data_IF_325096356191
#
_entry.id   IF_325096356191
#
_cell.length_a   1.000
_cell.length_b   1.000
_cell.length_c   1.000
_cell.angle_alpha   90.00
_cell.angle_beta   90.00
_cell.angle_gamma   90.00
#
_symmetry.space_group_name_H-M   'P 1'
#
loop_
_entity.id
_entity.type
_entity.pdbx_description
1 polymer ?
#
# COMPACT_ATOMS: atom_id res chain seq x y z
N UNK A 1 -2.69 3.60 -8.09
CA UNK A 1 -1.42 2.70 -7.45
C UNK A 1 -0.80 4.26 -6.34
N UNK A 2 -1.03 4.66 -5.07
CA UNK A 2 -0.66 5.40 -4.22
C UNK A 2 0.60 5.02 -3.71
N UNK A 3 2.06 5.69 -3.19
CA UNK A 3 2.60 5.97 -3.14
C UNK A 3 3.46 6.14 -1.31
N UNK A 4 3.72 5.47 -0.80
CA UNK A 4 3.68 5.59 0.92
C UNK A 4 5.18 6.14 1.03
N UNK A 5 5.80 7.29 1.76
CA UNK A 5 6.99 7.37 2.35
C UNK A 5 6.96 6.98 3.96
N UNK A 6 8.77 6.40 3.94
CA UNK A 6 8.89 5.59 4.84
C UNK A 6 9.12 7.13 6.25
N UNK A 7 8.96 6.50 7.69
CA UNK A 7 8.92 7.33 8.92
C UNK A 7 10.31 7.94 8.72
N UNK A 8 10.16 8.63 9.18
CA UNK A 8 12.35 10.12 9.23
C UNK A 8 13.40 8.73 10.13
N UNK A 9 14.46 8.38 9.17
CA UNK A 9 15.37 7.91 9.78
C UNK A 9 15.16 6.26 9.18
N UNK A 10 13.85 5.70 8.81
CA UNK A 10 13.44 3.89 8.94
C UNK A 10 13.30 3.58 7.42
N UNK A 11 14.17 2.56 7.14
CA UNK A 11 14.07 2.11 5.69
C UNK A 11 13.15 0.81 5.15
N UNK A 12 12.81 0.64 4.25
CA UNK A 12 11.89 -0.58 3.99
C UNK A 12 12.17 -1.37 4.26
N UNK A 13 12.93 -1.66 4.07
CA UNK A 13 14.36 -3.22 4.06
C UNK A 13 14.42 -3.92 5.48
N UNK A 14 14.65 -2.64 6.49
CA UNK A 14 14.83 -2.73 7.92
C UNK A 14 13.51 -3.40 8.55
N UNK A 15 12.61 -2.23 8.01
CA UNK A 15 11.14 -2.32 8.75
C UNK A 15 10.43 -3.93 8.39
N UNK A 16 10.64 -4.51 6.85
CA UNK A 16 9.98 -5.44 6.20
C UNK A 16 11.32 -6.00 5.73
N UNK A 17 11.96 -7.27 5.84
CA UNK A 17 13.65 -7.43 5.64
C UNK A 17 12.52 -8.69 4.14
N UNK A 18 11.59 -9.29 4.25
CA UNK A 18 11.03 -9.76 3.56
C UNK A 18 9.43 -9.21 3.30
N UNK A 19 9.64 -8.59 2.21
CA UNK A 19 8.11 -7.94 1.82
C UNK A 19 6.93 -9.05 1.29
N UNK A 20 7.30 -9.91 0.34
CA UNK A 20 6.67 -10.66 -0.12
C UNK A 20 6.02 -11.57 0.86
N UNK A 21 7.14 -12.07 1.81
CA UNK A 21 6.32 -12.87 2.75
C UNK A 21 5.29 -11.85 3.66
N UNK A 22 5.63 -10.83 4.02
CA UNK A 22 4.71 -9.90 4.87
C UNK A 22 3.57 -10.00 3.94
N UNK A 23 3.38 -9.46 2.68
CA UNK A 23 2.30 -9.33 1.54
C UNK A 23 1.08 -10.75 1.61
N UNK A 24 2.10 -11.89 2.15
CA UNK A 24 1.77 -12.66 1.43
C UNK A 24 0.81 -13.05 3.18
N UNK A 25 1.39 -12.95 4.32
CA UNK A 25 1.02 -13.00 5.55
C UNK A 25 -0.30 -12.00 6.01
N UNK A 26 -0.70 -10.90 4.85
CA UNK A 26 -1.54 -9.71 5.20
C UNK A 26 -2.96 -9.87 4.51
N UNK A 27 -2.43 -10.25 2.89
CA UNK A 27 -3.44 -10.17 1.80
C UNK A 27 -3.73 -12.04 1.64
N UNK A 28 -2.60 -12.50 0.91
CA UNK A 28 -2.84 -14.14 0.76
C UNK A 28 -1.87 -14.13 -0.09
N UNK A 29 -1.50 -15.28 -0.28
CA UNK A 29 -0.71 -15.90 -1.94
C UNK A 29 -0.16 -15.00 -2.93
N UNK A 30 1.38 -14.55 -3.15
CA UNK A 30 1.41 -14.14 -4.70
C UNK A 30 1.57 -14.59 -5.64
N UNK A 31 0.74 -14.39 -6.35
CA UNK A 31 -0.16 -15.08 -7.75
C UNK A 31 1.18 -14.62 -9.25
N UNK A 32 1.68 -13.15 -8.85
CA UNK A 32 2.44 -13.33 -9.98
C UNK A 32 3.29 -11.33 -9.32
N UNK A 33 3.89 -10.60 -10.71
CA UNK A 33 4.32 -9.28 -10.16
C UNK A 33 3.75 -8.82 -11.75
N UNK A 34 4.01 -7.34 -11.19
CA UNK A 34 3.47 -5.96 -12.12
C UNK A 34 4.71 -4.72 -12.20
N UNK A 35 5.08 -4.40 -13.39
CA UNK A 35 5.90 -3.35 -13.24
C UNK A 35 5.63 -2.09 -12.73
N UNK A 36 6.55 -1.20 -12.37
CA UNK A 36 5.66 -0.08 -11.62
C UNK A 36 6.96 1.17 -11.58
N UNK A 37 7.44 1.58 -11.90
CA UNK A 37 8.26 2.97 -12.02
C UNK A 37 9.76 2.16 -12.00
N UNK A 38 9.71 1.06 -12.46
CA UNK A 38 11.15 0.41 -12.59
C UNK A 38 10.89 -0.48 -11.92
N UNK A 39 10.55 -0.83 -10.85
CA UNK A 39 10.21 -1.94 -9.94
C UNK A 39 9.45 -2.68 -10.12
N UNK A 40 9.50 -4.31 -9.63
CA UNK A 40 8.62 -5.17 -9.72
C UNK A 40 7.48 -5.46 -8.46
N UNK A 41 6.41 -5.09 -8.48
CA UNK A 41 5.53 -4.90 -7.54
C UNK A 41 4.89 -6.66 -7.40
N UNK A 42 4.67 -7.04 -6.03
CA UNK A 42 3.68 -8.19 -6.17
C UNK A 42 2.35 -8.14 -6.09
N UNK A 43 1.84 -8.78 -6.71
CA UNK A 43 0.40 -8.80 -7.31
C UNK A 43 -0.82 -10.17 -6.45
N UNK A 44 -1.42 -10.09 -5.94
CA UNK A 44 -2.64 -10.95 -5.11
C UNK A 44 -3.40 -10.70 -5.87
N UNK A 45 -3.89 -11.74 -6.68
CA UNK A 45 -4.86 -11.58 -7.19
C UNK A 45 -6.47 -12.55 -6.57
N UNK A 46 -6.18 -13.68 -5.85
CA UNK A 46 -7.24 -14.02 -4.57
C UNK A 46 -6.72 -13.66 -3.64
N UNK A 47 -6.78 -12.64 -3.07
CA UNK A 47 -6.73 -12.37 -1.31
C UNK A 47 -7.85 -13.06 -0.43
N UNK A 48 -7.16 -13.25 0.69
CA UNK A 48 -8.07 -13.95 1.69
C UNK A 48 -9.24 -13.14 2.37
N UNK A 49 -9.07 -12.05 2.32
CA UNK A 49 -10.17 -11.29 2.56
C UNK A 49 -10.97 -10.83 1.58
N UNK A 50 -12.25 -11.24 1.13
CA UNK A 50 -13.22 -11.07 0.24
C UNK A 50 -13.60 -9.65 -0.22
N UNK A 51 -13.23 -8.83 0.77
CA UNK A 51 -13.52 -7.56 0.19
C UNK A 51 -12.46 -6.69 -0.74
N UNK A 52 -11.10 -7.33 -0.75
CA UNK A 52 -10.22 -7.18 -1.86
C UNK A 52 -10.68 -8.01 -3.25
N UNK A 53 -10.61 -7.05 -4.33
CA UNK A 53 -10.50 -8.19 -5.35
C UNK A 53 -9.08 -8.15 -6.09
N UNK A 54 -7.82 -7.20 -5.50
CA UNK A 54 -6.83 -7.63 -6.05
C UNK A 54 -5.80 -6.76 -5.04
N UNK A 55 -4.89 -7.11 -5.19
CA UNK A 55 -3.87 -6.21 -3.96
C UNK A 55 -2.43 -6.06 -4.66
N UNK A 56 -1.88 -5.15 -5.23
CA UNK A 56 -0.65 -4.62 -5.97
C UNK A 56 0.15 -4.11 -4.40
N UNK A 57 1.39 -4.88 -4.23
CA UNK A 57 2.35 -3.72 -3.05
C UNK A 57 3.73 -4.66 -3.58
N UNK A 58 4.40 -3.31 -3.10
CA UNK A 58 5.79 -3.53 -3.41
C UNK A 58 6.89 -2.37 -3.07
N UNK A 59 8.39 -2.52 -2.62
CA UNK A 59 9.42 -1.34 -2.80
C UNK A 59 9.08 -1.07 -4.32
N UNK A 60 9.39 0.68 -3.94
CA UNK A 60 9.98 1.62 -5.06
C UNK A 60 11.25 1.98 -4.84
N UNK A 61 12.26 1.64 -5.79
CA UNK A 61 13.61 2.47 -5.79
C UNK A 61 13.61 3.23 -6.58
N UNK A 62 13.97 4.27 -5.92
CA UNK A 62 14.67 5.90 -6.34
C UNK A 62 16.14 6.03 -6.21
N UNK A 63 16.74 6.33 -7.58
CA UNK A 63 18.13 6.98 -7.13
C UNK A 63 18.40 7.93 -5.82
N UNK A 64 19.05 8.22 -5.19
CA UNK A 64 18.99 9.11 -4.41
C UNK A 64 18.52 9.47 -3.37
N UNK A 65 17.73 8.21 -3.38
CA UNK A 65 16.06 8.64 -2.49
C UNK A 65 16.25 7.32 -1.57
N UNK A 66 15.52 7.34 -0.04
CA UNK A 66 14.94 6.01 0.65
C UNK A 66 13.71 5.37 -0.78
N UNK A 67 14.05 4.40 -0.24
CA UNK A 67 12.36 3.36 -1.38
C UNK A 67 11.03 3.70 -0.66
N UNK A 68 9.83 3.75 -1.56
CA UNK A 68 8.90 3.77 -1.28
C UNK A 68 7.84 2.63 -1.53
N UNK A 69 6.79 2.62 -0.44
CA UNK A 69 6.16 1.80 -0.72
C UNK A 69 4.68 1.63 -1.56
N UNK A 70 4.82 1.42 -2.82
CA UNK A 70 3.53 1.21 -3.56
C UNK A 70 2.55 0.13 -3.50
N UNK A 71 1.56 0.64 -3.25
CA UNK A 71 0.51 0.18 -3.08
C UNK A 71 -0.97 0.38 -3.85
N UNK A 72 -1.54 -0.95 -3.86
CA UNK A 72 -3.15 -0.73 -4.91
C UNK A 72 -4.15 -1.35 -4.62
N UNK A 73 -5.27 -1.16 -3.87
CA UNK A 73 -5.89 -2.05 -3.33
C UNK A 73 -7.55 -2.18 -3.89
N UNK A 74 -7.50 -2.91 -4.62
CA UNK A 74 -8.44 -2.85 -5.73
C UNK A 74 -9.77 -3.39 -4.49
N UNK A 75 -11.02 -2.82 -4.18
CA UNK A 75 -11.83 -3.15 -3.31
C UNK A 75 -13.33 -3.42 -3.83
N UNK A 76 -13.77 -4.34 -3.31
CA UNK A 76 -15.25 -4.70 -3.66
C UNK A 76 -16.37 -3.70 -3.43
N UNK A 77 -17.04 -3.13 -4.35
CA UNK A 77 -18.44 -1.94 -3.46
C UNK A 77 -19.29 -2.96 -2.82
N UNK A 78 -19.84 -1.77 -1.41
CA UNK A 78 -20.96 -2.46 -0.80
C UNK A 78 -21.84 -3.25 -0.60
N UNK A 79 -22.56 -2.93 -2.41
CA UNK A 79 -23.51 -3.76 -3.25
C UNK A 79 -23.28 -5.17 -3.50
N UNK A 80 -21.91 -5.19 -3.38
CA UNK A 80 -21.45 -6.77 -3.73
C UNK A 80 -21.18 -7.82 -2.45
N UNK A 81 -20.78 -7.05 -1.44
CA UNK A 81 -20.84 -7.35 -0.33
C UNK A 81 -21.79 -7.36 -0.03
N UNK A 82 -22.76 -6.95 0.29
CA UNK A 82 -23.98 -7.10 0.48
C UNK A 82 -25.03 -8.39 -0.04
N UNK A 83 -24.56 -8.82 -1.50
CA UNK A 83 -24.75 -9.40 -2.48
C UNK A 83 -24.58 -11.04 -1.73
N UNK A 84 -23.15 -10.89 -1.56
CA UNK A 84 -22.47 -12.25 -0.94
C UNK A 84 -22.28 -12.58 0.62
N UNK A 85 -23.00 -11.14 1.47
CA UNK A 85 -22.89 -11.53 2.63
C UNK A 85 -21.26 -11.10 3.90
N UNK A 86 -20.72 -10.71 2.73
CA UNK A 86 -19.22 -10.48 3.32
C UNK A 86 -18.85 -9.14 4.03
N UNK A 87 -20.55 -8.03 4.45
CA UNK A 87 -19.92 -6.52 4.64
C UNK A 87 -19.25 -6.95 6.18
N UNK A 88 -19.45 -8.09 7.06
CA UNK A 88 -18.48 -8.06 8.26
C UNK A 88 -17.11 -7.84 7.98
N UNK A 89 -16.60 -8.35 6.76
CA UNK A 89 -15.14 -8.88 6.28
C UNK A 89 -14.84 -7.31 6.40
N UNK A 90 -15.57 -5.89 6.30
CA UNK A 90 -15.06 -4.52 5.82
C UNK A 90 -13.82 -4.15 7.14
N UNK A 91 -14.16 -4.65 8.45
CA UNK A 91 -13.70 -4.33 9.55
C UNK A 91 -12.17 -4.98 9.36
N UNK A 92 -11.83 -6.21 9.28
CA UNK A 92 -10.83 -7.27 9.01
C UNK A 92 -10.00 -6.46 7.59
N UNK A 93 -10.36 -5.97 6.88
CA UNK A 93 -10.06 -5.52 5.57
C UNK A 93 -9.26 -4.08 6.14
N UNK A 94 -9.86 -2.86 6.46
CA UNK A 94 -9.42 -2.06 7.22
C UNK A 94 -8.25 -2.10 8.26
N UNK A 95 -8.53 -2.69 8.70
CA UNK A 95 -7.32 -3.85 9.77
C UNK A 95 -6.17 -3.88 9.28
N UNK A 96 -6.44 -4.96 8.35
CA UNK A 96 -5.10 -5.55 7.66
C UNK A 96 -4.31 -4.31 6.76
N UNK A 97 -5.55 -3.45 6.02
CA UNK A 97 -4.75 -2.25 5.17
C UNK A 97 -3.83 -1.55 5.88
N UNK A 98 -4.44 -1.03 7.41
CA UNK A 98 -3.45 -0.31 8.38
C UNK A 98 -2.45 -0.57 8.73
N UNK A 99 -2.49 -1.67 9.70
CA UNK A 99 -1.67 -2.92 10.14
C UNK A 99 -0.59 -2.68 8.85
N UNK A 100 -0.57 -3.58 7.75
CA UNK A 100 0.45 -3.34 6.96
C UNK A 100 1.14 -2.04 6.62
N UNK A 101 0.34 -1.14 6.41
CA UNK A 101 0.74 -0.11 5.85
C UNK A 101 1.58 1.00 7.72
N UNK A 102 1.00 0.42 8.49
CA UNK A 102 2.15 0.80 9.51
C UNK A 102 3.40 0.37 9.95
N UNK A 103 3.32 -0.82 9.45
CA UNK A 103 4.44 -2.16 9.76
C UNK A 103 5.41 -1.56 8.60
N UNK A 104 4.81 -1.45 7.33
CA UNK A 104 5.73 -1.00 6.36
C UNK A 104 6.51 0.58 6.18
N UNK A 105 5.38 1.32 6.85
CA UNK A 105 6.14 2.53 6.66
C UNK A 105 6.37 3.25 8.27
N UNK A 106 6.43 2.74 8.94
CA UNK A 106 6.25 3.10 10.54
C UNK A 106 5.29 4.41 10.97
N UNK A 107 4.03 4.18 9.84
CA UNK A 107 3.26 5.67 9.68
C UNK A 107 1.90 5.08 10.30
N UNK A 108 1.25 5.49 10.88
CA UNK A 108 -0.21 5.46 11.26
C UNK A 108 -0.76 6.01 10.37
N UNK A 109 -2.40 6.44 9.95
CA UNK A 109 -3.39 6.00 9.23
C UNK A 109 -3.04 8.16 8.77
N UNK A 110 -3.48 8.52 10.48
CA UNK A 110 -3.19 10.51 10.56
C UNK A 110 -1.93 10.30 9.97
N UNK A 111 -0.76 10.03 10.50
CA UNK A 111 0.36 11.01 9.89
C UNK A 111 0.83 9.90 8.17
N UNK A 112 0.36 9.31 7.56
CA UNK A 112 0.27 9.02 6.30
C UNK A 112 -0.68 9.98 5.59
N UNK A 113 -2.01 10.49 5.85
CA UNK A 113 -2.71 11.51 5.30
C UNK A 113 -2.04 12.74 5.22
N UNK A 114 -1.68 13.09 6.75
CA UNK A 114 -0.97 14.30 6.44
C UNK A 114 0.61 14.68 5.60
N UNK A 115 0.88 13.55 5.14
CA UNK A 115 2.08 13.34 4.90
C UNK A 115 1.61 13.48 3.00
N UNK A 116 0.88 12.77 2.82
CA UNK A 116 0.30 13.01 1.54
C UNK A 116 -0.54 14.47 1.34
N UNK A 117 -0.62 14.84 1.98
CA UNK A 117 -1.37 16.63 1.86
C UNK A 117 -0.52 17.31 1.95
N UNK A 118 0.78 17.40 2.46
CA UNK A 118 1.94 17.81 2.43
C UNK A 118 2.55 17.81 1.14
N UNK A 119 2.09 16.73 0.56
CA UNK A 119 3.47 16.13 -0.83
C UNK A 119 2.68 16.81 -1.93
N UNK A 120 0.81 16.76 -1.82
CA UNK A 120 -0.15 17.63 -2.71
C UNK A 120 0.11 19.11 -2.64
N UNK A 121 0.23 19.69 -1.48
CA UNK A 121 0.74 21.36 -1.48
C UNK A 121 2.22 21.78 -1.80
N UNK A 122 3.12 20.47 -1.53
CA UNK A 122 4.36 21.42 -2.48
C UNK A 122 4.35 20.91 -3.70
N UNK A 123 3.49 20.17 -4.00
CA UNK A 123 3.77 20.07 -5.74
C UNK A 123 2.48 21.70 -6.22
N UNK A 124 1.81 21.58 -5.59
CA UNK A 124 0.75 23.06 -5.67
C UNK A 124 1.49 24.34 -5.36
N UNK A 125 2.60 24.38 -4.52
CA UNK A 125 3.28 25.32 -4.77
C UNK A 125 4.53 25.64 -4.88
N UNK A 126 4.95 24.73 -5.98
CA UNK A 126 6.19 25.15 -6.56
C UNK A 126 5.40 25.52 -7.71
N UNK A 127 5.49 26.77 -7.92
CA UNK A 127 5.86 27.57 -9.26
C UNK A 127 6.31 26.80 -10.27
N UNK A 128 5.88 26.44 -11.71
CA UNK A 128 6.88 26.33 -12.66
C UNK A 128 7.86 27.23 -12.95
N UNK A 129 8.49 27.50 -12.83
CA UNK A 129 9.42 28.45 -13.28
C UNK A 129 10.38 28.04 -14.38
N UNK A 130 9.87 28.43 -15.43
CA UNK A 130 10.37 28.72 -16.43
C UNK A 130 12.07 28.82 -16.60
#
# INVERSE_FOLDING_TARGET
>A
MEEYKMRRGEYLEERVPDLKTTIEEYFGPVTGTEEYNGSDLYVVDEPKNPVFERVVAGAVAYSGKKDRLAVDFEERSLEELMGTGDVDAAGDANDAKNDFLLESTGRDAKSRRESMKRAVEDDADTPDSV
#
